data_IF_574472612322
#
_entry.id   IF_574472612322
#
_cell.length_a   1.000
_cell.length_b   1.000
_cell.length_c   1.000
_cell.angle_alpha   90.00
_cell.angle_beta   90.00
_cell.angle_gamma   90.00
#
_symmetry.space_group_name_H-M   'P 1'
#
loop_
_entity.id
_entity.type
_entity.pdbx_description
1 polymer ?
#
# COMPACT_ATOMS: atom_id res chain seq x y z
N UNK A 1 4.24 17.25 -14.02
CA UNK A 1 5.11 15.83 -13.78
C UNK A 1 4.47 15.47 -12.40
N UNK A 2 3.83 14.25 -12.52
CA UNK A 2 3.46 13.51 -11.06
C UNK A 2 4.69 13.09 -10.13
N UNK A 3 4.59 13.75 -9.43
CA UNK A 3 5.68 13.40 -8.02
C UNK A 3 5.14 12.56 -7.61
N UNK A 4 5.56 11.26 -7.67
CA UNK A 4 5.41 9.38 -7.32
C UNK A 4 6.14 10.11 -5.95
N UNK A 5 5.12 9.95 -5.03
CA UNK A 5 5.98 9.45 -3.64
C UNK A 5 6.68 8.10 -3.46
N UNK A 6 7.64 8.66 -3.86
CA UNK A 6 8.91 7.46 -3.93
C UNK A 6 8.93 7.09 -2.25
N UNK A 7 8.81 7.64 -1.55
CA UNK A 7 9.69 7.52 0.14
C UNK A 7 8.39 6.47 0.56
N UNK A 8 7.53 6.39 0.16
CA UNK A 8 5.95 5.83 0.44
C UNK A 8 6.40 4.39 -0.18
N UNK A 9 6.14 4.38 -1.46
CA UNK A 9 6.46 3.16 -2.55
C UNK A 9 7.74 2.63 -2.07
N UNK A 10 8.82 3.43 -1.68
CA UNK A 10 10.22 2.28 -0.97
C UNK A 10 9.59 1.68 0.49
N UNK A 11 9.09 2.37 0.74
CA UNK A 11 8.31 1.64 2.62
C UNK A 11 7.66 0.54 2.46
N UNK A 12 6.52 0.77 1.07
CA UNK A 12 5.82 -0.41 0.82
C UNK A 12 6.38 -1.86 -0.28
N UNK A 13 7.38 -1.52 -0.75
CA UNK A 13 8.62 -2.25 -1.56
C UNK A 13 8.78 -2.99 -0.12
N UNK A 14 9.51 -2.18 0.75
CA UNK A 14 10.42 -3.02 2.17
C UNK A 14 9.83 -4.06 2.80
N UNK A 15 8.53 -3.75 3.05
CA UNK A 15 7.13 -4.72 3.82
C UNK A 15 7.01 -5.66 2.84
N UNK A 16 6.91 -5.14 1.96
CA UNK A 16 6.41 -6.67 0.78
C UNK A 16 7.52 -7.83 0.43
N UNK A 17 9.11 -7.30 0.63
CA UNK A 17 10.20 -8.26 0.33
C UNK A 17 10.70 -8.88 2.15
N UNK A 18 9.73 -7.74 3.26
CA UNK A 18 9.71 -8.29 4.87
C UNK A 18 8.88 -9.48 4.26
N UNK A 19 7.46 -9.45 3.74
CA UNK A 19 6.87 -10.77 4.07
C UNK A 19 6.64 -11.49 3.08
N UNK A 20 7.15 -11.87 1.74
CA UNK A 20 7.30 -12.74 1.08
C UNK A 20 8.15 -12.83 0.49
N UNK A 21 9.08 -13.78 -0.50
CA UNK A 21 10.01 -14.16 -1.28
C UNK A 21 9.79 -13.17 -2.92
N UNK A 22 10.80 -12.33 -2.99
CA UNK A 22 9.98 -11.49 -4.24
C UNK A 22 10.98 -11.47 -5.11
N UNK A 23 10.58 -11.28 -6.40
CA UNK A 23 11.44 -10.80 -7.64
C UNK A 23 11.82 -9.76 -8.17
N UNK A 24 10.55 -9.24 -8.28
CA UNK A 24 10.39 -7.56 -8.82
C UNK A 24 8.98 -7.21 -8.07
N UNK A 25 9.01 -5.69 -7.80
CA UNK A 25 7.61 -5.31 -7.52
C UNK A 25 7.67 -4.13 -9.11
N UNK A 26 6.62 -3.80 -9.47
CA UNK A 26 6.57 -3.17 -10.06
C UNK A 26 5.16 -2.07 -9.61
N UNK A 27 5.36 -0.64 -9.86
CA UNK A 27 4.35 0.20 -9.70
C UNK A 27 3.79 0.69 -10.90
N UNK A 28 2.53 0.58 -11.09
CA UNK A 28 1.88 1.34 -12.23
C UNK A 28 1.35 2.54 -12.42
N UNK A 29 0.34 2.67 -11.07
CA UNK A 29 -0.54 3.57 -10.62
C UNK A 29 -0.50 3.88 -9.14
N UNK A 30 -0.60 5.37 -9.09
CA UNK A 30 -0.43 5.90 -7.35
C UNK A 30 -1.55 6.56 -7.47
N UNK A 31 -2.34 6.58 -6.46
CA UNK A 31 -3.26 7.78 -6.39
C UNK A 31 -3.69 8.17 -5.04
N UNK A 32 -3.51 9.56 -5.04
CA UNK A 32 -3.14 10.23 -3.80
C UNK A 32 -4.63 10.51 -3.19
N UNK A 33 -5.06 10.65 -1.78
CA UNK A 33 -6.43 11.06 -1.63
C UNK A 33 -5.92 11.54 -0.47
N UNK A 34 -6.64 13.06 0.32
CA UNK A 34 -7.14 13.44 1.28
C UNK A 34 -8.10 13.11 1.40
N UNK A 35 -7.75 11.97 2.83
CA UNK A 35 -8.99 11.60 3.96
C UNK A 35 -9.24 12.42 5.39
N UNK A 36 -10.36 12.60 4.98
CA UNK A 36 -10.88 13.34 6.31
C UNK A 36 -11.34 12.42 7.31
N UNK A 37 -10.36 12.15 8.46
CA UNK A 37 -10.97 11.26 9.32
C UNK A 37 -12.09 12.25 10.40
N UNK A 38 -13.36 11.71 10.11
CA UNK A 38 -14.27 12.31 11.31
C UNK A 38 -14.39 11.30 12.05
N UNK A 39 -14.03 11.55 13.37
CA UNK A 39 -14.65 11.20 14.42
C UNK A 39 -16.36 10.98 15.15
N UNK A 40 -16.51 10.25 15.42
CA UNK A 40 -17.74 10.25 15.53
C UNK A 40 -18.38 11.11 17.16
N UNK A 41 -17.18 11.26 17.58
CA UNK A 41 -17.67 12.34 18.82
C UNK A 41 -17.56 13.71 18.29
N UNK A 42 -18.59 14.74 18.37
CA UNK A 42 -18.13 16.04 18.76
C UNK A 42 -17.23 17.04 17.93
N UNK A 43 -17.99 17.74 16.74
CA UNK A 43 -17.37 18.94 16.37
C UNK A 43 -15.99 19.22 15.99
N UNK A 44 -15.47 18.41 14.91
CA UNK A 44 -14.08 18.83 14.44
C UNK A 44 -13.59 18.20 12.91
N UNK A 45 -13.17 18.30 12.34
CA UNK A 45 -12.21 17.52 11.34
C UNK A 45 -11.03 17.48 11.86
N UNK A 46 -10.38 16.66 12.93
CA UNK A 46 -9.47 16.34 13.70
C UNK A 46 -7.88 16.33 13.30
N UNK A 47 -8.35 15.99 11.78
CA UNK A 47 -6.64 15.87 11.28
C UNK A 47 -7.14 15.29 9.88
N UNK A 48 -6.25 16.34 8.56
CA UNK A 48 -5.94 15.83 7.55
C UNK A 48 -4.90 14.52 7.27
N UNK A 49 -5.27 12.85 7.31
CA UNK A 49 -4.10 12.10 6.69
C UNK A 49 -4.12 12.19 5.16
N UNK A 50 -2.75 12.19 4.15
CA UNK A 50 -2.76 12.66 3.28
C UNK A 50 -2.68 10.86 3.48
N UNK A 51 -3.40 10.18 2.29
CA UNK A 51 -3.42 8.94 2.20
C UNK A 51 -2.81 8.49 0.62
N UNK A 52 -1.77 7.68 0.47
CA UNK A 52 -1.13 7.35 -0.90
C UNK A 52 -1.67 5.30 -1.24
N UNK A 53 -2.65 5.67 -2.25
CA UNK A 53 -3.00 4.20 -2.62
C UNK A 53 -1.90 3.87 -3.88
N UNK A 54 -1.30 3.06 -4.17
CA UNK A 54 -0.43 2.07 -5.29
C UNK A 54 -0.83 0.69 -5.67
N UNK A 55 -1.04 0.78 -6.56
CA UNK A 55 -1.35 -0.45 -7.52
C UNK A 55 0.09 -1.58 -8.45
N UNK A 56 0.25 -2.72 -7.50
CA UNK A 56 1.59 -3.06 -7.07
C UNK A 56 1.39 -4.25 -8.19
N UNK A 57 2.34 -4.91 -9.47
CA UNK A 57 2.57 -6.10 -9.63
C UNK A 57 3.91 -6.90 -8.73
N UNK A 58 3.52 -7.96 -8.47
CA UNK A 58 4.73 -8.60 -7.21
C UNK A 58 4.55 -9.64 -8.26
N UNK A 59 6.41 -10.00 -8.40
CA UNK A 59 6.60 -11.38 -8.90
C UNK A 59 7.31 -12.36 -8.11
N UNK A 60 6.94 -13.24 -8.03
CA UNK A 60 7.14 -14.14 -6.47
C UNK A 60 6.99 -15.48 -7.21
N UNK A 61 7.70 -16.37 -6.15
CA UNK A 61 7.05 -17.59 -6.21
C UNK A 61 5.92 -18.68 -5.13
N UNK A 62 5.66 -17.10 -4.30
CA UNK A 62 4.72 -17.76 -3.37
C UNK A 62 3.58 -17.26 -3.64
N UNK A 63 2.89 -17.89 -4.85
CA UNK A 63 1.30 -17.62 -5.76
C UNK A 63 0.42 -18.62 -4.71
N UNK A 64 0.06 -18.02 -3.58
CA UNK A 64 -1.09 -18.26 -3.33
C UNK A 64 -2.37 -17.45 -3.13
N UNK A 65 -3.91 -17.91 -3.39
CA UNK A 65 -4.91 -17.80 -3.51
C UNK A 65 -4.81 -16.19 -2.39
N UNK A 66 -4.50 -16.22 -0.89
CA UNK A 66 -4.40 -15.06 -0.09
C UNK A 66 -3.52 -14.28 -0.07
N UNK A 67 -1.90 -14.42 -0.47
CA UNK A 67 -1.15 -13.60 -0.42
C UNK A 67 -1.28 -12.06 -0.77
N UNK A 68 -2.52 -11.82 -2.09
CA UNK A 68 -2.62 -10.58 -2.57
C UNK A 68 -3.29 -9.25 -1.23
N UNK A 69 -4.07 -10.53 -0.83
CA UNK A 69 -4.78 -10.22 0.46
C UNK A 69 -4.14 -9.59 1.38
N UNK A 70 -3.22 -10.60 1.91
CA UNK A 70 -2.48 -10.55 2.86
C UNK A 70 -1.62 -9.45 3.10
N UNK A 71 -0.83 -8.97 2.01
CA UNK A 71 -0.21 -7.92 1.71
C UNK A 71 -0.66 -6.55 1.84
N UNK A 72 -1.68 -6.69 1.34
CA UNK A 72 -2.37 -5.60 1.23
C UNK A 72 -2.87 -5.24 2.80
N UNK A 73 -3.27 -6.39 3.60
CA UNK A 73 -3.37 -5.79 5.10
C UNK A 73 -2.59 -5.63 5.85
N UNK A 74 -1.10 -5.99 5.50
CA UNK A 74 -0.07 -5.90 6.26
C UNK A 74 0.65 -4.43 5.48
N UNK A 75 0.20 -3.90 4.44
CA UNK A 75 1.06 -2.71 4.32
C UNK A 75 -0.41 -1.57 5.11
N UNK A 76 -1.26 -1.69 5.34
CA UNK A 76 -2.40 -1.11 5.91
C UNK A 76 -2.14 -1.15 7.18
N UNK A 77 -1.67 -2.07 7.74
CA UNK A 77 -1.36 -1.88 9.35
C UNK A 77 0.03 -1.66 9.88
N UNK A 78 1.26 -1.91 8.54
CA UNK A 78 2.63 -1.34 9.05
C UNK A 78 2.47 -0.19 9.20
N UNK A 79 1.70 0.70 7.81
CA UNK A 79 2.01 2.20 8.16
C UNK A 79 0.11 2.88 8.70
N UNK A 80 -0.27 2.10 9.74
CA UNK A 80 -1.14 3.14 10.39
C UNK A 80 -2.20 3.64 9.29
N UNK A 81 -2.58 3.27 7.92
CA UNK A 81 -3.50 3.64 7.02
C UNK A 81 -3.02 4.54 6.17
N UNK A 82 -1.97 4.72 6.51
CA UNK A 82 -1.02 5.76 5.40
C UNK A 82 -0.83 5.67 4.11
N UNK A 83 -0.37 4.00 3.74
CA UNK A 83 -0.33 3.93 2.77
C UNK A 83 -1.21 2.08 2.40
N UNK A 84 -1.81 2.33 1.57
CA UNK A 84 -2.78 0.98 0.90
C UNK A 84 -2.09 0.35 -0.54
N UNK A 85 -2.26 -0.52 -0.65
CA UNK A 85 -1.53 -1.34 -1.91
C UNK A 85 -3.03 -2.47 -2.95
N UNK A 86 -2.89 -2.22 -4.04
CA UNK A 86 -4.21 -2.98 -4.72
C UNK A 86 -3.05 -4.04 -5.18
N UNK A 87 -2.53 -4.99 -4.99
CA UNK A 87 -1.75 -5.72 -5.27
C UNK A 87 -2.06 -7.07 -6.29
N UNK A 88 -1.62 -6.95 -7.77
CA UNK A 88 -1.30 -7.87 -8.11
C UNK A 88 -0.74 -8.93 -8.80
N UNK A 89 -0.25 -10.36 -7.92
CA UNK A 89 0.42 -11.40 -7.95
C UNK A 89 0.75 -12.34 -9.40
N UNK A 90 2.09 -12.07 -9.73
CA UNK A 90 2.68 -12.52 -11.21
C UNK A 90 3.63 -13.90 -10.72
N UNK A 91 3.25 -14.94 -10.99
CA UNK A 91 3.78 -16.31 -10.41
C UNK A 91 5.11 -16.21 -11.54
N UNK A 92 6.15 -16.96 -11.21
CA UNK A 92 7.65 -17.24 -11.80
C UNK A 92 7.24 -18.97 -12.14
#
# INVERSE_FOLDING_TARGET
MKITDNAGLQLVNDIIVESISTKKILCFLEKKQIKNIKNLSQNGVLSYREHTHFHLMVVTDQYAANVAFMLSAIIKAKTKGRYSATILLYPV
#
